data_IF_956428859447
#
_entry.id   IF_956428859447
#
_cell.length_a   1.000
_cell.length_b   1.000
_cell.length_c   1.000
_cell.angle_alpha   90.00
_cell.angle_beta   90.00
_cell.angle_gamma   90.00
#
_symmetry.space_group_name_H-M   'P 1'
#
loop_
_entity.id
_entity.type
_entity.pdbx_description
1 polymer ?
#
# COMPACT_ATOMS: atom_id res chain seq x y z
N UNK A 1 17.29 -58.66 51.09
CA UNK A 1 16.48 -57.99 50.73
C UNK A 1 16.33 -58.10 49.20
N UNK A 2 15.29 -59.18 48.64
CA UNK A 2 14.86 -59.19 47.28
C UNK A 2 13.30 -58.91 46.64
N UNK A 3 12.82 -58.54 45.64
CA UNK A 3 12.88 -57.25 44.95
C UNK A 3 11.19 -56.84 44.44
N UNK A 4 10.97 -55.84 43.67
CA UNK A 4 9.66 -56.04 42.50
C UNK A 4 10.10 -55.31 41.48
N UNK A 5 10.49 -56.25 39.71
CA UNK A 5 8.50 -56.83 39.19
C UNK A 5 8.76 -55.72 38.14
N UNK A 6 9.10 -56.35 36.97
CA UNK A 6 8.45 -55.62 35.56
C UNK A 6 6.80 -55.03 35.58
N UNK A 7 6.44 -53.64 34.98
CA UNK A 7 5.30 -53.45 34.10
C UNK A 7 5.29 -52.41 32.81
N UNK A 8 5.73 -52.86 31.64
CA UNK A 8 4.32 -53.42 30.88
C UNK A 8 4.37 -52.32 29.64
N UNK A 9 4.66 -51.90 28.56
CA UNK A 9 4.38 -51.09 27.55
C UNK A 9 2.91 -51.59 26.77
N UNK A 10 1.81 -50.73 27.81
CA UNK A 10 0.51 -49.97 26.77
C UNK A 10 0.28 -48.89 27.21
N UNK A 11 0.21 -47.49 26.68
CA UNK A 11 -0.92 -46.53 26.52
C UNK A 11 -0.26 -45.55 25.99
N UNK A 12 -0.39 -45.56 24.81
CA UNK A 12 -0.29 -43.90 24.23
C UNK A 12 -1.68 -43.12 24.25
N UNK A 13 -2.16 -42.14 24.99
CA UNK A 13 -3.18 -41.64 24.42
C UNK A 13 -2.43 -40.49 23.41
N UNK A 14 -2.99 -40.43 22.19
CA UNK A 14 -2.90 -39.64 21.24
C UNK A 14 -3.61 -38.20 22.29
N UNK A 15 -2.40 -37.51 22.00
CA UNK A 15 -3.11 -35.90 22.46
C UNK A 15 -3.28 -35.44 20.81
N UNK A 16 -4.24 -35.12 20.43
CA UNK A 16 -4.84 -34.51 19.73
C UNK A 16 -4.23 -33.23 19.48
N UNK A 17 -3.04 -32.72 18.73
CA UNK A 17 -2.87 -31.65 18.23
C UNK A 17 -4.69 -30.84 17.98
N UNK A 18 -4.92 -29.95 19.24
CA UNK A 18 -5.58 -29.01 19.14
C UNK A 18 -5.22 -27.84 18.45
N UNK A 19 -5.21 -28.15 17.06
CA UNK A 19 -4.88 -27.54 15.74
C UNK A 19 -5.65 -25.46 16.10
N UNK A 20 -4.34 -24.87 16.22
CA UNK A 20 -4.42 -23.49 16.78
C UNK A 20 -5.56 -22.77 15.75
N UNK A 21 -6.81 -22.41 16.34
CA UNK A 21 -7.96 -21.92 15.40
C UNK A 21 -7.43 -20.73 14.64
N UNK A 22 -6.19 -20.06 15.06
CA UNK A 22 -6.05 -19.10 13.84
C UNK A 22 -4.83 -19.95 12.84
N UNK A 23 -4.65 -20.79 12.69
CA UNK A 23 -3.80 -21.43 11.77
C UNK A 23 -4.65 -21.47 10.36
N UNK A 24 -5.97 -22.02 10.22
CA UNK A 24 -6.41 -21.55 9.25
C UNK A 24 -7.38 -20.38 8.54
N UNK A 25 -6.86 -19.17 9.56
CA UNK A 25 -7.13 -17.84 9.18
C UNK A 25 -5.46 -17.07 8.61
N UNK A 26 -4.56 -17.36 9.45
CA UNK A 26 -3.30 -17.33 8.76
C UNK A 26 -3.13 -18.05 7.88
N UNK A 27 -3.00 -19.19 7.13
CA UNK A 27 -2.80 -19.34 5.90
C UNK A 27 -3.91 -18.90 5.11
N UNK A 28 -5.24 -18.52 5.15
CA UNK A 28 -5.67 -17.94 4.01
C UNK A 28 -5.40 -16.26 4.27
N UNK A 29 -4.81 -15.59 4.91
CA UNK A 29 -3.88 -14.51 5.30
C UNK A 29 -2.76 -14.81 4.55
N UNK A 30 -1.62 -15.38 4.66
CA UNK A 30 -0.88 -15.90 4.07
C UNK A 30 -0.83 -16.26 2.32
N UNK A 31 -2.12 -16.88 2.24
CA UNK A 31 -2.26 -16.92 0.67
C UNK A 31 -2.62 -15.75 -0.19
N UNK A 32 -3.73 -14.86 0.59
CA UNK A 32 -4.35 -13.63 0.08
C UNK A 32 -2.77 -12.69 0.20
N UNK A 33 -2.49 -12.61 1.06
CA UNK A 33 -1.18 -11.52 1.33
C UNK A 33 0.24 -12.36 -0.10
N UNK A 34 0.31 -13.54 -0.82
CA UNK A 34 0.64 -13.89 -1.43
C UNK A 34 0.55 -13.43 -3.39
N UNK A 35 -1.19 -13.59 -3.01
CA UNK A 35 -1.98 -12.55 -4.54
C UNK A 35 -1.44 -11.35 -4.27
N UNK A 36 -1.73 -10.66 -3.16
CA UNK A 36 -1.15 -9.26 -3.42
C UNK A 36 0.14 -8.71 -3.61
N UNK A 37 1.18 -9.45 -2.96
CA UNK A 37 2.76 -9.51 -3.32
C UNK A 37 2.97 -9.35 -4.68
N UNK A 38 2.57 -10.57 -5.36
CA UNK A 38 2.30 -11.36 -7.03
C UNK A 38 1.78 -9.92 -7.65
N UNK A 39 0.90 -9.65 -7.33
CA UNK A 39 -0.15 -8.28 -8.03
C UNK A 39 0.92 -7.06 -8.56
N UNK A 40 1.06 -6.57 -7.16
CA UNK A 40 2.53 -5.42 -6.86
C UNK A 40 3.37 -5.59 -8.01
N UNK A 41 4.11 -6.90 -7.91
CA UNK A 41 5.45 -7.34 -8.69
C UNK A 41 4.96 -6.94 -10.09
N UNK A 42 4.35 -7.75 -10.27
CA UNK A 42 3.81 -7.88 -11.98
C UNK A 42 3.34 -6.48 -12.61
N UNK A 43 2.55 -5.38 -11.46
CA UNK A 43 2.77 -3.91 -12.30
C UNK A 43 3.51 -3.39 -12.19
N UNK A 44 4.92 -3.67 -10.77
CA UNK A 44 5.45 -3.03 -10.81
C UNK A 44 6.75 -3.59 -12.10
N UNK A 45 6.72 -4.74 -12.72
CA UNK A 45 7.69 -5.43 -14.11
C UNK A 45 6.91 -4.36 -15.15
N UNK A 46 5.53 -4.57 -15.25
CA UNK A 46 5.20 -3.75 -16.57
C UNK A 46 5.31 -2.33 -16.23
N UNK A 47 5.38 -1.42 -15.14
CA UNK A 47 5.79 -0.11 -14.99
C UNK A 47 7.19 -0.34 -15.92
N UNK A 48 8.17 -0.73 -15.63
CA UNK A 48 9.30 -0.55 -15.89
C UNK A 48 9.21 -0.53 -17.47
N UNK A 49 8.41 -0.80 -18.35
CA UNK A 49 8.16 -0.62 -19.54
C UNK A 49 7.59 0.47 -20.13
N UNK A 50 6.35 0.39 -19.40
CA UNK A 50 5.11 1.61 -20.08
C UNK A 50 5.35 3.39 -19.39
N UNK A 51 5.81 3.05 -18.02
CA UNK A 51 6.68 4.01 -17.49
C UNK A 51 4.91 4.29 -16.44
N UNK A 52 4.42 3.81 -15.99
CA UNK A 52 2.79 4.31 -15.65
C UNK A 52 2.68 3.21 -14.41
N UNK A 53 2.86 3.07 -13.31
CA UNK A 53 2.69 2.24 -11.77
C UNK A 53 1.31 2.48 -11.58
N UNK A 54 0.51 1.23 -11.79
CA UNK A 54 -1.10 0.99 -11.53
C UNK A 54 -0.74 0.54 -10.21
N UNK A 55 -0.92 0.73 -9.14
CA UNK A 55 -1.25 0.07 -7.57
C UNK A 55 -2.52 0.32 -7.17
N UNK A 56 -3.81 0.53 -8.27
CA UNK A 56 -4.73 0.84 -8.03
C UNK A 56 -5.59 -1.05 -6.90
N UNK A 57 -6.53 -0.35 -6.07
CA UNK A 57 -7.12 -1.74 -5.40
C UNK A 57 -6.04 -2.62 -4.87
N UNK A 58 -5.09 -2.55 -4.56
CA UNK A 58 -4.16 -3.19 -3.75
C UNK A 58 -3.94 -3.36 -2.51
N UNK A 59 -5.54 -3.22 -1.53
CA UNK A 59 -5.49 -2.95 -0.55
C UNK A 59 -4.43 -2.16 0.29
N UNK A 60 -3.56 -1.34 0.11
CA UNK A 60 -2.35 -0.84 0.72
C UNK A 60 -2.79 0.33 1.77
N UNK A 61 -2.12 -0.26 2.78
CA UNK A 61 -1.86 1.07 3.80
C UNK A 61 -1.02 2.09 3.85
N UNK A 62 0.16 1.57 2.92
CA UNK A 62 1.33 2.38 2.13
C UNK A 62 1.98 2.01 1.44
N UNK A 63 2.60 2.67 0.57
CA UNK A 63 3.51 2.18 -0.53
C UNK A 63 3.94 1.21 0.01
N UNK A 64 4.76 -0.20 -0.24
CA UNK A 64 5.34 -0.88 0.56
C UNK A 64 6.89 -0.72 -0.17
N UNK A 65 8.16 -1.03 0.73
CA UNK A 65 9.45 -0.85 0.26
C UNK A 65 9.77 -1.58 -0.61
N UNK A 66 9.45 -2.92 -0.73
CA UNK A 66 9.80 -3.49 -1.77
C UNK A 66 9.24 -2.69 -3.60
N UNK A 67 8.22 -1.83 -3.05
CA UNK A 67 7.99 -0.95 -4.95
C UNK A 67 9.20 -0.47 -4.91
N UNK A 68 9.70 0.85 -4.01
CA UNK A 68 11.13 1.27 -3.94
C UNK A 68 12.23 0.83 -5.05
N UNK A 69 12.40 -0.42 -4.32
CA UNK A 69 13.17 -1.34 -4.61
C UNK A 69 13.05 -1.70 -6.34
N UNK A 70 11.96 -2.22 -6.61
CA UNK A 70 11.59 -2.27 -8.02
C UNK A 70 11.58 -1.32 -8.92
N UNK A 71 11.45 -0.10 -8.30
CA UNK A 71 11.57 0.78 -9.19
C UNK A 71 13.03 1.43 -9.47
N UNK A 72 13.64 1.15 -8.61
CA UNK A 72 14.84 1.65 -8.75
C UNK A 72 15.38 2.54 -9.76
N UNK A 73 15.48 2.21 -10.92
CA UNK A 73 16.29 2.26 -12.27
C UNK A 73 14.91 2.92 -13.04
N UNK A 74 14.01 3.19 -12.82
CA UNK A 74 12.59 3.75 -13.22
C UNK A 74 12.35 5.09 -13.10
N UNK A 75 11.74 5.66 -13.95
CA UNK A 75 11.40 7.04 -14.06
C UNK A 75 9.81 6.68 -14.29
N UNK A 76 8.65 7.33 -13.50
CA UNK A 76 7.63 6.81 -13.70
C UNK A 76 7.03 8.32 -14.44
N UNK A 77 6.11 8.59 -14.69
CA UNK A 77 5.14 9.38 -15.61
C UNK A 77 4.01 9.35 -14.66
N UNK A 78 3.30 8.21 -14.87
CA UNK A 78 2.29 8.00 -14.06
C UNK A 78 2.12 7.21 -12.77
N UNK A 79 1.02 7.29 -12.03
CA UNK A 79 1.23 6.69 -11.04
C UNK A 79 -0.28 6.59 -10.38
N UNK A 80 -0.86 5.26 -10.49
CA UNK A 80 -2.21 5.23 -10.05
C UNK A 80 -2.24 4.62 -8.22
N UNK A 81 -2.25 4.76 -7.69
CA UNK A 81 -2.87 4.82 -6.01
C UNK A 81 -3.97 4.59 -5.78
N UNK A 82 -5.24 4.54 -6.61
CA UNK A 82 -6.97 4.58 -6.03
C UNK A 82 -6.98 3.17 -5.84
N UNK A 83 -8.06 3.65 -4.56
CA UNK A 83 -8.96 2.34 -4.62
C UNK A 83 -8.15 1.42 -3.24
N UNK A 84 -7.34 2.02 -2.41
CA UNK A 84 -6.69 1.67 -1.09
C UNK A 84 -6.42 1.87 -0.12
N UNK A 85 -6.51 1.67 1.08
CA UNK A 85 -6.50 2.29 2.60
C UNK A 85 -5.30 3.54 2.85
N UNK A 86 -4.74 3.84 1.88
CA UNK A 86 -3.60 5.01 2.18
C UNK A 86 -4.20 6.06 3.34
N UNK A 87 -3.21 6.35 4.11
CA UNK A 87 -3.56 7.53 5.23
C UNK A 87 -2.51 8.68 5.11
N UNK A 88 -1.07 8.12 4.50
CA UNK A 88 -0.38 9.04 4.12
C UNK A 88 0.90 8.50 3.30
N UNK A 89 1.42 9.83 2.30
CA UNK A 89 2.14 9.47 1.60
C UNK A 89 3.88 9.67 2.19
N UNK A 90 4.62 9.12 2.16
CA UNK A 90 6.09 9.08 2.89
C UNK A 90 6.66 10.32 2.08
N UNK A 91 7.60 10.90 2.31
CA UNK A 91 7.87 11.76 1.92
C UNK A 91 9.15 11.02 0.55
N UNK A 92 9.97 10.12 1.05
CA UNK A 92 10.63 9.07 0.13
C UNK A 92 9.62 8.64 -1.14
N UNK A 93 8.88 9.50 -1.26
CA UNK A 93 7.78 8.93 -2.33
C UNK A 93 8.14 9.94 -3.61
N UNK A 94 8.04 10.76 -2.92
CA UNK A 94 7.94 12.47 -3.97
C UNK A 94 9.69 12.45 -4.17
N UNK A 95 10.67 11.89 -3.60
CA UNK A 95 12.09 12.34 -4.13
C UNK A 95 12.18 11.06 -5.03
N UNK A 96 11.73 10.03 -4.60
CA UNK A 96 11.61 8.75 -5.55
C UNK A 96 11.32 8.75 -7.23
N UNK A 97 10.13 9.56 -7.11
CA UNK A 97 8.95 9.77 -8.04
C UNK A 97 9.01 11.41 -8.47
N UNK A 98 10.02 11.72 -8.58
CA UNK A 98 10.25 13.33 -8.62
C UNK A 98 9.43 13.68 -10.43
N UNK A 99 9.34 13.07 -11.19
CA UNK A 99 9.00 13.49 -12.21
C UNK A 99 7.49 12.98 -12.84
N UNK A 100 7.06 12.37 -12.01
CA UNK A 100 5.55 12.07 -12.20
C UNK A 100 4.91 13.16 -12.33
N UNK A 101 3.69 13.13 -13.57
CA UNK A 101 3.31 14.54 -14.39
C UNK A 101 1.50 14.13 -14.00
N UNK A 102 1.27 12.46 -13.71
CA UNK A 102 0.03 12.41 -13.22
C UNK A 102 -0.21 10.91 -12.03
N UNK A 103 -0.64 12.07 -11.06
CA UNK A 103 -1.01 10.98 -9.52
C UNK A 103 -3.01 11.11 -9.12
N UNK A 104 -2.68 9.91 -9.05
CA UNK A 104 -3.98 9.65 -8.61
C UNK A 104 -4.05 8.73 -7.30
N UNK A 105 -4.76 9.70 -6.48
CA UNK A 105 -4.70 8.99 -5.26
C UNK A 105 -6.25 8.90 -4.89
N UNK A 106 -7.03 8.57 -4.90
CA UNK A 106 -8.61 9.16 -5.00
C UNK A 106 -8.99 7.47 -4.22
N UNK A 107 -10.02 7.80 -3.78
CA UNK A 107 -10.53 6.62 -3.15
C UNK A 107 -9.81 5.52 -1.83
N UNK A 108 -9.23 6.70 -1.36
CA UNK A 108 -8.57 6.70 0.14
C UNK A 108 -8.83 6.99 1.34
N UNK A 109 -7.72 7.24 2.26
CA UNK A 109 -7.93 7.52 3.70
C UNK A 109 -7.47 8.65 3.99
N UNK A 110 -7.25 9.46 3.06
CA UNK A 110 -6.19 10.50 3.11
C UNK A 110 -6.86 12.16 3.53
N UNK A 111 -6.14 12.53 5.24
CA UNK A 111 -7.00 13.85 5.46
C UNK A 111 -5.81 14.95 4.94
N UNK A 112 -4.95 14.88 4.66
CA UNK A 112 -3.40 15.82 4.54
C UNK A 112 -2.55 15.42 3.00
N UNK A 113 -1.81 16.16 2.39
CA UNK A 113 -0.88 15.24 1.56
C UNK A 113 0.75 15.87 2.63
N UNK A 114 1.79 15.35 2.36
CA UNK A 114 3.34 15.88 2.48
C UNK A 114 3.53 17.03 1.93
N UNK A 115 4.41 17.90 2.72
CA UNK A 115 4.93 19.61 2.19
C UNK A 115 6.03 19.01 1.18
N UNK A 116 6.37 18.11 1.01
CA UNK A 116 7.30 17.50 0.00
C UNK A 116 6.81 16.79 -1.23
N UNK A 117 5.66 17.38 -1.24
CA UNK A 117 4.74 17.14 -2.78
C UNK A 117 4.85 17.87 -3.62
N UNK A 118 5.25 19.25 -2.85
CA UNK A 118 5.72 20.47 -3.77
C UNK A 118 6.89 20.15 -4.38
N UNK A 119 7.41 18.84 -4.37
CA UNK A 119 9.58 19.00 -4.92
C UNK A 119 8.63 18.15 -6.11
N UNK A 120 7.60 17.75 -6.74
CA UNK A 120 6.95 17.48 -8.00
C UNK A 120 7.05 18.47 -8.87
N UNK A 121 8.31 18.81 -9.21
CA UNK A 121 7.87 20.02 -10.47
C UNK A 121 7.22 19.44 -11.47
N UNK A 122 7.04 18.42 -12.01
CA UNK A 122 6.44 17.99 -13.21
C UNK A 122 5.11 17.88 -13.17
N UNK A 123 4.51 17.72 -11.90
CA UNK A 123 2.86 17.32 -11.47
C UNK A 123 2.11 18.44 -12.52
N UNK A 124 1.20 17.63 -13.15
CA UNK A 124 0.31 18.17 -14.06
C UNK A 124 -1.11 17.74 -12.76
N UNK A 125 -1.18 16.72 -13.07
CA UNK A 125 -2.47 16.10 -12.18
C UNK A 125 -2.40 15.66 -11.18
N UNK A 126 -3.40 15.53 -10.13
CA UNK A 126 -3.67 15.30 -9.18
C UNK A 126 -5.42 14.97 -8.44
N UNK A 127 -5.17 14.08 -8.22
CA UNK A 127 -6.86 12.90 -7.88
C UNK A 127 -6.55 12.68 -6.18
N UNK A 128 -7.15 13.64 -5.69
CA UNK A 128 -7.35 13.24 -4.16
C UNK A 128 -9.10 13.10 -3.74
N UNK A 129 -9.74 13.03 -4.73
CA UNK A 129 -11.07 12.60 -4.53
C UNK A 129 -11.65 11.62 -4.00
N UNK A 130 -12.70 11.58 -3.25
CA UNK A 130 -13.17 10.53 -2.34
C UNK A 130 -12.10 9.98 -1.27
N UNK A 131 -12.12 10.93 -0.45
CA UNK A 131 -10.98 10.95 0.76
C UNK A 131 -11.43 11.46 2.26
N UNK A 132 -10.78 12.04 2.76
CA UNK A 132 -11.14 12.57 4.00
C UNK A 132 -10.69 14.33 4.34
N UNK A 133 -10.31 15.06 2.94
CA UNK A 133 -9.78 15.98 3.08
C UNK A 133 -11.02 16.96 3.77
N UNK A 134 -10.32 18.03 4.77
CA UNK A 134 -11.52 19.04 5.25
C UNK A 134 -11.04 20.14 4.63
N UNK A 135 -9.99 20.52 3.94
CA UNK A 135 -10.01 21.98 3.41
C UNK A 135 -8.98 21.61 1.84
N UNK A 136 -8.66 22.33 1.12
CA UNK A 136 -7.83 22.07 -0.18
C UNK A 136 -6.61 22.41 0.55
N UNK A 137 -5.78 20.96 0.15
CA UNK A 137 -4.34 21.20 0.67
C UNK A 137 -3.47 22.15 -0.02
N UNK A 138 -2.56 23.20 0.67
CA UNK A 138 -1.93 24.25 0.48
C UNK A 138 -0.97 23.73 -0.41
N UNK A 139 -0.03 22.62 -0.73
CA UNK A 139 0.11 21.94 -1.38
C UNK A 139 0.15 22.31 -2.92
N UNK A 140 -1.44 22.05 -3.24
CA UNK A 140 -2.27 22.27 -4.95
C UNK A 140 -1.86 23.68 -5.18
N UNK A 141 -1.67 24.63 -4.48
CA UNK A 141 -1.09 25.99 -4.79
C UNK A 141 0.57 26.28 -4.86
N UNK A 142 1.42 25.23 -4.36
CA UNK A 142 2.43 25.55 -4.15
C UNK A 142 3.25 24.68 -5.46
N UNK A 143 2.73 23.77 -6.21
CA UNK A 143 3.45 23.13 -6.76
C UNK A 143 3.15 23.67 -8.16
N UNK A 144 4.35 23.98 -9.23
CA UNK A 144 4.33 25.20 -10.25
C UNK A 144 3.53 24.85 -11.49
N UNK A 145 3.31 23.16 -12.06
CA UNK A 145 3.03 22.62 -12.93
C UNK A 145 1.21 22.26 -12.89
N UNK A 146 0.90 22.23 -11.69
CA UNK A 146 -0.26 21.38 -10.96
C UNK A 146 -1.62 22.36 -11.65
N UNK A 147 -2.23 22.17 -12.83
CA UNK A 147 -3.25 22.62 -13.51
C UNK A 147 -4.82 21.92 -13.42
N UNK A 148 -5.06 20.69 -12.51
CA UNK A 148 -5.85 19.47 -12.61
C UNK A 148 -5.62 19.04 -11.35
N UNK A 149 -6.55 19.77 -10.26
CA UNK A 149 -6.83 19.07 -9.21
C UNK A 149 -8.14 18.43 -8.76
N UNK A 150 -8.51 17.29 -9.11
CA UNK A 150 -9.72 17.13 -8.54
C UNK A 150 -9.98 16.43 -6.49
N UNK A 151 -10.76 17.17 -6.25
CA UNK A 151 -11.24 17.21 -5.28
C UNK A 151 -12.60 17.04 -4.42
N UNK A 152 -13.27 16.13 -5.13
CA UNK A 152 -14.94 16.21 -4.88
C UNK A 152 -14.70 14.93 -3.99
N UNK A 153 -15.82 14.84 -3.64
CA UNK A 153 -16.47 13.79 -2.21
C UNK A 153 -14.97 13.83 -1.63
N UNK A 154 -14.88 15.05 -0.68
CA UNK A 154 -14.31 14.74 0.95
C UNK A 154 -15.39 16.01 1.14
N UNK A 155 -14.82 16.24 2.16
CA UNK A 155 -15.36 17.23 3.38
C UNK A 155 -14.88 18.16 3.64
N UNK A 156 -14.82 18.90 2.26
CA UNK A 156 -14.10 20.20 2.24
C UNK A 156 -14.91 21.59 2.47
N UNK A 157 -14.28 22.43 3.48
CA UNK A 157 -15.43 23.40 4.26
C UNK A 157 -14.80 24.07 3.14
N UNK A 158 -15.17 25.16 2.52
CA UNK A 158 -15.28 26.40 1.93
C UNK A 158 -15.30 27.19 2.99
N UNK A 159 -14.01 27.94 3.18
CA UNK A 159 -13.60 29.29 3.93
C UNK A 159 -13.82 30.15 3.18
#
# INVERSE_FOLDING_TARGET
MRPPAEYDNSRLPAEAEEGDPRAPAMMICARLAGRAIIRVVGRCEDAQENRELDLSECQLMQVPDAVYHLMRHTELKSCDLSGNVITKIPPKFTVKFSLITDLNLSNNQMGRLPDEMCTLACLQRLDISHNTFVALPPIAFQCPSLHTLLAHHNQIIGT
#
